data_IF_142921643968
#
_entry.id   IF_142921643968
#
_cell.length_a   1.000
_cell.length_b   1.000
_cell.length_c   1.000
_cell.angle_alpha   90.00
_cell.angle_beta   90.00
_cell.angle_gamma   90.00
#
_symmetry.space_group_name_H-M   'P 1'
#
loop_
_entity.id
_entity.type
_entity.pdbx_description
1 polymer ?
#
# COMPACT_ATOMS: atom_id res chain seq x y z
N UNK A 1 16.23 -44.97 -3.27
CA UNK A 1 15.02 -44.94 -2.03
C UNK A 1 14.53 -43.43 -2.02
N UNK A 2 13.72 -43.33 -1.58
CA UNK A 2 12.90 -42.29 -1.38
C UNK A 2 12.57 -41.39 -0.25
N UNK A 3 13.44 -40.44 0.46
CA UNK A 3 13.19 -39.91 2.16
C UNK A 3 12.38 -39.32 1.86
N UNK A 4 12.36 -38.26 1.26
CA UNK A 4 11.11 -37.19 1.13
C UNK A 4 11.11 -36.62 -0.28
N UNK A 5 9.10 -36.58 -0.28
CA UNK A 5 8.76 -35.76 -1.05
C UNK A 5 8.10 -34.86 -0.76
N UNK A 6 8.74 -33.52 -1.85
CA UNK A 6 8.74 -32.05 -2.05
C UNK A 6 7.72 -32.15 -3.07
N UNK A 7 6.42 -31.12 -2.08
CA UNK A 7 5.91 -30.40 -3.35
C UNK A 7 6.91 -29.32 -3.74
N UNK A 8 7.10 -29.36 -5.47
CA UNK A 8 8.06 -28.13 -6.15
C UNK A 8 6.94 -27.07 -7.22
N UNK A 9 6.11 -27.52 -6.93
CA UNK A 9 5.07 -26.46 -7.49
C UNK A 9 5.18 -25.07 -7.05
N UNK A 10 5.01 -24.12 -7.66
CA UNK A 10 5.46 -22.64 -6.66
C UNK A 10 4.54 -22.45 -6.20
N UNK A 11 2.86 -22.52 -6.95
CA UNK A 11 1.57 -22.02 -7.27
C UNK A 11 1.38 -22.84 -5.71
N UNK A 12 1.97 -23.88 -4.96
CA UNK A 12 0.95 -24.45 -4.20
C UNK A 12 1.70 -23.80 -2.70
N UNK A 13 2.67 -23.53 -2.58
CA UNK A 13 3.84 -23.02 -1.63
C UNK A 13 3.91 -21.11 -1.53
N UNK A 14 3.20 -20.84 -2.67
CA UNK A 14 2.89 -19.26 -2.85
C UNK A 14 1.93 -18.56 -2.07
N UNK A 15 2.31 -17.71 -0.75
CA UNK A 15 1.45 -16.82 -0.61
C UNK A 15 0.17 -15.26 -1.75
N UNK A 16 -0.84 -16.10 -1.76
CA UNK A 16 -1.63 -15.10 -3.00
C UNK A 16 -1.36 -13.53 -2.36
N UNK A 17 -0.54 -12.93 -3.31
CA UNK A 17 -0.85 -11.57 -2.77
C UNK A 17 -2.27 -10.79 -3.70
N UNK A 18 -2.50 -9.84 -2.73
CA UNK A 18 -3.68 -8.81 -3.80
C UNK A 18 -3.65 -7.70 -3.46
N UNK A 19 -4.25 -6.94 -3.94
CA UNK A 19 -4.01 -5.66 -4.22
C UNK A 19 -5.26 -4.84 -3.18
N UNK A 20 -4.93 -4.07 -2.44
CA UNK A 20 -6.30 -3.34 -2.11
C UNK A 20 -6.20 -1.99 -2.22
N UNK A 21 -7.53 -1.33 -2.96
CA UNK A 21 -7.64 -0.01 -3.27
C UNK A 21 -8.46 0.73 -2.50
N UNK A 22 -7.71 1.76 -1.87
CA UNK A 22 -8.33 3.10 -1.25
C UNK A 22 -8.95 4.17 -2.31
N UNK A 23 -9.90 4.60 -2.18
CA UNK A 23 -10.26 6.04 -3.03
C UNK A 23 -9.23 6.76 -1.92
N UNK A 24 -8.94 8.16 -2.46
CA UNK A 24 -8.45 9.13 -1.80
C UNK A 24 -8.81 10.66 -2.25
N UNK A 25 -9.02 11.24 -1.33
CA UNK A 25 -9.86 12.36 -1.23
C UNK A 25 -8.74 13.68 -1.33
N UNK A 26 -8.21 14.33 -1.90
CA UNK A 26 -7.46 15.26 -1.30
C UNK A 26 -6.98 16.12 -3.11
N UNK A 27 -5.86 16.85 -2.69
CA UNK A 27 -5.43 18.26 -3.49
C UNK A 27 -4.07 17.63 -4.35
N UNK A 28 -3.23 17.69 -3.27
CA UNK A 28 -1.77 17.82 -3.83
C UNK A 28 -1.15 16.96 -2.99
N UNK A 29 0.34 16.08 -3.12
CA UNK A 29 1.09 15.39 -2.44
C UNK A 29 2.24 15.39 -3.41
N UNK A 30 3.73 15.57 -2.44
CA UNK A 30 4.94 15.28 -2.80
C UNK A 30 4.89 14.54 -3.93
N UNK A 31 6.15 14.68 -4.78
CA UNK A 31 5.75 13.59 -6.27
C UNK A 31 6.55 12.55 -5.60
N UNK A 32 7.46 12.78 -4.58
CA UNK A 32 8.61 11.52 -3.86
C UNK A 32 7.73 11.68 -2.36
N UNK A 33 7.11 11.01 -3.08
CA UNK A 33 6.00 10.72 -1.48
C UNK A 33 5.91 9.02 -0.93
N UNK A 34 6.86 8.54 -1.42
CA UNK A 34 6.94 6.81 -0.92
C UNK A 34 7.18 6.59 0.75
N UNK A 35 7.88 7.30 0.89
CA UNK A 35 8.14 7.32 2.60
C UNK A 35 7.36 8.47 3.46
N UNK A 36 7.07 9.16 2.63
CA UNK A 36 5.46 9.80 3.48
C UNK A 36 4.26 9.15 3.41
N UNK A 37 4.20 8.46 2.63
CA UNK A 37 2.78 7.54 2.70
C UNK A 37 2.84 6.14 3.68
N UNK A 38 4.33 6.16 3.44
CA UNK A 38 4.63 4.27 4.68
C UNK A 38 4.27 5.40 5.89
N UNK A 39 4.86 6.47 6.21
CA UNK A 39 5.04 7.30 7.75
C UNK A 39 3.37 7.33 8.19
N UNK A 40 2.62 8.08 7.52
CA UNK A 40 1.09 8.37 7.66
C UNK A 40 0.60 7.21 7.66
N UNK A 41 0.59 5.98 7.04
CA UNK A 41 -0.19 5.12 7.55
C UNK A 41 0.26 4.07 8.51
N UNK A 42 1.45 4.09 8.95
CA UNK A 42 1.82 3.81 10.76
C UNK A 42 2.12 4.27 11.26
N UNK A 43 1.86 5.50 11.44
CA UNK A 43 0.82 6.32 12.11
C UNK A 43 -0.53 6.68 12.17
N UNK A 44 -1.29 6.31 11.52
CA UNK A 44 -2.76 5.62 11.35
C UNK A 44 -3.07 4.63 11.77
N UNK A 45 -2.08 3.59 11.26
CA UNK A 45 -2.01 2.27 11.96
C UNK A 45 -0.79 1.46 12.52
N UNK A 46 -0.63 1.87 13.56
CA UNK A 46 0.84 1.19 14.39
C UNK A 46 1.26 -0.27 14.11
N UNK A 47 -0.15 -1.00 13.94
CA UNK A 47 0.20 -2.56 13.79
C UNK A 47 0.76 -2.53 12.41
N UNK A 48 0.71 -1.88 11.31
CA UNK A 48 1.31 -1.28 10.06
C UNK A 48 2.83 -0.93 10.11
N UNK A 49 3.02 -0.18 11.22
CA UNK A 49 4.58 -0.42 10.99
C UNK A 49 5.80 -1.45 11.12
N UNK A 50 6.55 -1.39 10.48
CA UNK A 50 7.94 -2.12 10.47
C UNK A 50 7.52 -3.34 9.93
N UNK A 51 6.56 -3.66 9.45
CA UNK A 51 6.15 -5.25 8.75
C UNK A 51 6.67 -5.27 7.51
N UNK A 52 7.30 -5.98 6.93
CA UNK A 52 8.19 -6.77 5.55
C UNK A 52 7.24 -6.66 4.72
N UNK A 53 5.42 -7.62 4.82
CA UNK A 53 5.44 -7.83 3.47
C UNK A 53 4.12 -6.69 3.16
N UNK A 54 4.14 -5.27 3.46
CA UNK A 54 3.62 -4.43 3.02
C UNK A 54 3.77 -3.85 1.66
N UNK A 55 3.11 -3.74 0.51
CA UNK A 55 3.75 -3.06 -0.81
C UNK A 55 3.26 -1.57 -0.62
N UNK A 56 3.74 -0.80 -0.99
CA UNK A 56 2.91 0.70 -1.04
C UNK A 56 3.59 0.61 -2.45
N UNK A 57 2.24 1.13 -3.49
CA UNK A 57 2.25 2.02 -4.63
C UNK A 57 2.18 3.14 -4.62
N UNK A 58 3.10 3.72 -5.04
CA UNK A 58 2.70 5.53 -5.39
C UNK A 58 1.71 5.78 -6.16
N UNK A 59 1.27 7.18 -5.50
CA UNK A 59 -0.02 7.60 -6.05
C UNK A 59 0.12 8.25 -7.34
N UNK A 60 -0.39 7.65 -8.16
CA UNK A 60 -0.61 8.94 -9.62
C UNK A 60 -1.44 9.92 -9.63
N UNK A 61 -0.72 11.09 -9.88
CA UNK A 61 -1.25 12.06 -10.46
C UNK A 61 -0.50 13.22 -11.43
N UNK A 62 -0.57 14.15 -11.48
CA UNK A 62 -0.10 15.27 -12.32
C UNK A 62 0.79 15.50 -11.94
N UNK A 63 1.65 16.12 -12.85
CA UNK A 63 2.87 17.10 -12.01
C UNK A 63 1.92 18.21 -12.09
N UNK A 64 2.97 18.91 -11.23
CA UNK A 64 2.33 20.51 -10.53
C UNK A 64 3.46 21.31 -10.47
N UNK A 65 3.61 22.39 -9.36
CA UNK A 65 4.54 23.05 -9.56
C UNK A 65 5.35 22.88 -8.03
N UNK A 66 6.70 22.76 -8.24
CA UNK A 66 7.83 22.67 -7.30
C UNK A 66 7.88 21.36 -6.36
N UNK A 67 7.68 20.27 -7.25
CA UNK A 67 8.10 18.84 -6.72
C UNK A 67 6.89 18.29 -6.69
N UNK A 68 5.37 19.03 -6.88
CA UNK A 68 4.33 18.36 -6.36
C UNK A 68 3.34 17.51 -7.46
N UNK A 69 2.33 16.22 -6.93
CA UNK A 69 1.95 16.32 -7.98
C UNK A 69 0.04 16.24 -7.50
N UNK A 70 -0.49 16.78 -8.36
CA UNK A 70 -1.73 17.16 -8.10
C UNK A 70 -2.93 15.93 -8.08
N UNK A 71 -3.88 15.45 -7.16
CA UNK A 71 -4.38 14.29 -7.26
C UNK A 71 -5.96 14.56 -8.48
N UNK A 72 -5.94 13.56 -9.46
CA UNK A 72 -7.42 13.39 -9.90
C UNK A 72 -8.21 13.66 -8.61
N UNK A 73 -9.64 14.70 -9.34
CA UNK A 73 -10.82 14.96 -8.07
C UNK A 73 -11.63 13.62 -8.35
N UNK A 74 -11.60 12.52 -9.20
CA UNK A 74 -11.73 11.67 -8.97
C UNK A 74 -10.87 10.44 -9.17
N UNK A 75 -11.21 9.02 -8.78
CA UNK A 75 -10.27 7.85 -8.78
C UNK A 75 -8.98 7.78 -8.29
N UNK A 76 -8.50 9.07 -7.45
CA UNK A 76 -7.20 8.81 -6.93
C UNK A 76 -6.93 7.91 -6.15
N UNK A 77 -6.50 6.95 -6.11
CA UNK A 77 -6.73 5.64 -5.60
C UNK A 77 -4.52 5.64 -4.62
N UNK A 78 -5.11 5.13 -3.61
CA UNK A 78 -3.65 4.70 -2.54
C UNK A 78 -4.22 2.85 -2.68
N UNK A 79 -2.99 2.19 -3.46
CA UNK A 79 -3.15 0.66 -3.57
C UNK A 79 -1.96 0.26 -2.69
N UNK A 80 -2.21 -1.22 -1.76
CA UNK A 80 -1.19 -1.50 -1.31
C UNK A 80 -1.50 -3.09 -1.38
N UNK A 81 -0.20 -3.81 -1.36
CA UNK A 81 -0.36 -4.99 -2.41
C UNK A 81 0.07 -5.77 -1.33
N UNK A 82 -0.69 -6.74 -0.28
CA UNK A 82 -0.56 -7.77 0.75
C UNK A 82 -0.51 -8.71 0.30
N UNK A 83 0.01 -10.14 1.16
CA UNK A 83 -0.68 -11.26 1.23
C UNK A 83 -1.99 -10.96 1.44
N UNK A 84 -3.06 -12.14 0.80
CA UNK A 84 -4.03 -12.16 1.19
C UNK A 84 -4.88 -12.50 2.93
N UNK A 85 -3.83 -13.08 2.92
CA UNK A 85 -4.70 -13.63 4.70
C UNK A 85 -3.97 -12.10 5.63
N UNK A 86 -3.32 -10.99 4.99
CA UNK A 86 -3.52 -10.02 6.18
C UNK A 86 -4.40 -9.01 5.83
N UNK A 87 -5.52 -9.25 4.91
CA UNK A 87 -6.86 -8.10 4.39
C UNK A 87 -7.60 -7.25 5.52
N UNK A 88 -7.81 -7.88 6.44
CA UNK A 88 -7.87 -7.49 7.66
C UNK A 88 -7.11 -6.21 8.38
N UNK A 89 -6.20 -6.54 8.28
CA UNK A 89 -5.44 -5.53 8.89
C UNK A 89 -5.40 -4.30 8.39
N UNK A 90 -5.45 -4.46 7.10
CA UNK A 90 -5.43 -3.40 5.96
C UNK A 90 -6.72 -2.49 6.01
N UNK A 91 -7.84 -3.35 6.24
CA UNK A 91 -9.16 -2.66 6.53
C UNK A 91 -9.11 -0.99 7.42
N UNK A 92 -8.35 -1.39 8.28
CA UNK A 92 -8.73 -0.75 9.54
C UNK A 92 -7.94 1.10 8.98
N UNK A 93 -7.26 1.01 7.81
CA UNK A 93 -7.42 2.38 7.21
C UNK A 93 -8.59 2.90 6.41
N UNK A 94 -9.87 2.26 6.25
CA UNK A 94 -10.84 2.59 5.96
C UNK A 94 -11.06 3.79 7.04
N UNK A 95 -11.54 5.07 5.56
CA UNK A 95 -11.87 6.40 6.50
C UNK A 95 -11.04 7.18 7.52
N UNK A 96 -9.76 6.67 7.59
CA UNK A 96 -8.77 7.32 8.34
C UNK A 96 -8.42 8.65 7.36
N UNK A 97 -7.59 9.30 8.17
CA UNK A 97 -7.01 10.82 6.97
C UNK A 97 -5.38 10.54 7.48
N UNK A 98 -4.62 9.98 6.36
CA UNK A 98 -3.23 10.32 6.27
C UNK A 98 -2.62 12.26 6.20
N UNK A 99 -1.80 12.24 7.07
CA UNK A 99 -1.29 13.38 7.14
C UNK A 99 0.02 13.28 6.06
N UNK A 100 0.14 13.51 4.65
CA UNK A 100 1.31 13.49 4.22
C UNK A 100 2.15 14.14 3.12
N UNK A 101 3.25 14.23 3.96
CA UNK A 101 4.11 15.50 3.33
C UNK A 101 3.66 17.11 4.27
N UNK A 102 2.94 16.94 4.79
CA UNK A 102 2.01 18.12 6.54
C UNK A 102 1.20 18.40 6.08
#
# INVERSE_FOLDING_TARGET
>A
MIDTLEVRDPWLNAIPCINVSFLLSGRQLPADHGYLVYSAISKSCSSLHGIDWLGIELISGFPSSRGLIALPERDATLRLRIPAGHYRDVLLLAGKRLDIGG
#
